data_IF_726492423351
#
_entry.id   IF_726492423351
#
_cell.length_a   1.000
_cell.length_b   1.000
_cell.length_c   1.000
_cell.angle_alpha   90.00
_cell.angle_beta   90.00
_cell.angle_gamma   90.00
#
_symmetry.space_group_name_H-M   'P 1'
#
loop_
_entity.id
_entity.type
_entity.pdbx_description
1 polymer ?
#
# COMPACT_ATOMS: atom_id res chain seq x y z
N UNK A 1 14.72 -9.16 29.89
CA UNK A 1 15.00 -10.43 29.18
C UNK A 1 15.66 -10.23 27.86
N UNK A 2 16.73 -9.95 28.38
CA UNK A 2 18.07 -9.70 26.37
C UNK A 2 17.35 -10.44 25.44
N UNK A 3 17.33 -9.77 24.41
CA UNK A 3 17.00 -10.84 22.75
C UNK A 3 18.33 -10.81 22.57
N UNK A 4 19.55 -11.20 22.88
CA UNK A 4 21.09 -12.10 22.16
C UNK A 4 21.24 -11.97 20.91
N UNK A 5 22.31 -10.81 20.73
CA UNK A 5 22.98 -10.87 19.68
C UNK A 5 22.57 -11.42 18.49
N UNK A 6 21.98 -11.84 17.48
CA UNK A 6 22.40 -12.36 16.08
C UNK A 6 23.76 -12.38 16.05
N UNK A 7 24.64 -13.17 16.19
CA UNK A 7 26.12 -12.87 15.57
C UNK A 7 25.63 -13.72 14.02
N UNK A 8 26.38 -12.53 13.64
CA UNK A 8 26.85 -12.26 12.13
C UNK A 8 27.53 -12.96 11.41
N UNK A 9 27.54 -13.26 10.11
CA UNK A 9 28.65 -14.42 9.67
C UNK A 9 29.21 -13.44 8.91
N UNK A 10 30.75 -13.74 9.64
CA UNK A 10 31.97 -12.65 8.95
C UNK A 10 32.36 -12.16 7.69
N UNK A 11 31.77 -12.77 6.45
CA UNK A 11 31.96 -12.63 4.80
C UNK A 11 31.36 -11.46 4.47
N UNK A 12 30.47 -11.16 4.51
CA UNK A 12 29.74 -9.90 4.04
C UNK A 12 29.70 -8.59 4.45
N UNK A 13 30.15 -7.22 4.16
CA UNK A 13 29.56 -6.37 5.15
C UNK A 13 28.50 -5.25 5.24
N UNK A 14 27.56 -6.35 5.31
CA UNK A 14 26.38 -5.94 5.74
C UNK A 14 26.00 -5.42 7.13
N UNK A 15 26.37 -4.20 7.50
CA UNK A 15 25.79 -3.17 8.70
C UNK A 15 24.47 -3.03 8.48
N UNK A 16 23.61 -3.35 9.35
CA UNK A 16 22.12 -3.61 9.46
C UNK A 16 21.73 -1.77 9.58
N UNK A 17 20.78 -1.50 9.02
CA UNK A 17 20.32 0.19 8.76
C UNK A 17 20.16 0.58 10.38
N UNK A 18 20.81 1.77 10.99
CA UNK A 18 20.25 2.20 12.43
C UNK A 18 19.17 3.47 12.50
N UNK A 19 18.90 3.12 13.36
CA UNK A 19 17.43 4.68 13.72
C UNK A 19 17.98 5.68 13.25
N UNK A 20 19.32 5.98 13.22
CA UNK A 20 20.55 7.31 13.06
C UNK A 20 20.32 7.41 11.48
N UNK A 21 20.55 6.34 10.94
CA UNK A 21 20.87 6.37 9.61
C UNK A 21 19.57 6.61 8.83
N UNK A 22 18.41 5.92 9.03
CA UNK A 22 17.17 5.84 8.63
C UNK A 22 16.57 7.76 8.91
N UNK A 23 16.90 8.00 10.25
CA UNK A 23 16.25 9.46 10.52
C UNK A 23 17.25 10.59 9.75
N UNK A 24 18.32 10.65 9.52
CA UNK A 24 19.26 11.40 8.69
C UNK A 24 18.88 11.54 6.73
N UNK A 25 18.37 10.09 6.61
CA UNK A 25 17.66 10.05 5.08
C UNK A 25 16.35 10.62 5.36
N UNK A 26 15.40 10.48 5.86
CA UNK A 26 14.27 11.05 6.38
C UNK A 26 14.25 12.45 5.83
N UNK A 27 15.06 13.17 6.52
CA UNK A 27 15.40 14.79 6.79
C UNK A 27 16.23 15.66 5.55
N UNK A 28 16.38 14.73 4.55
CA UNK A 28 16.24 14.85 3.16
C UNK A 28 15.22 14.84 1.73
N UNK A 29 14.06 14.29 2.35
CA UNK A 29 13.01 14.42 1.64
C UNK A 29 12.21 15.45 1.48
N UNK A 30 12.23 15.82 -0.01
CA UNK A 30 11.34 16.60 -0.25
C UNK A 30 9.73 15.98 -0.70
N UNK A 31 9.16 17.11 -0.08
CA UNK A 31 7.57 15.99 0.49
C UNK A 31 6.74 17.01 -0.87
N UNK A 32 6.05 16.42 -1.50
CA UNK A 32 5.46 16.72 -3.08
C UNK A 32 4.01 16.12 -2.82
N UNK A 33 2.98 17.20 -3.20
CA UNK A 33 1.76 16.63 -2.78
C UNK A 33 0.91 16.09 -4.04
N UNK A 34 0.11 15.49 -3.67
CA UNK A 34 -0.78 14.97 -5.55
C UNK A 34 -0.64 15.67 -6.55
N UNK A 35 -0.41 15.99 -7.95
CA UNK A 35 -0.63 16.51 -8.75
C UNK A 35 0.26 17.73 -8.91
N UNK A 36 0.69 17.80 -8.13
CA UNK A 36 2.10 19.11 -7.75
C UNK A 36 3.21 18.51 -8.57
N UNK A 37 3.55 19.71 -9.76
CA UNK A 37 4.81 19.82 -10.67
C UNK A 37 6.06 19.95 -9.97
N UNK A 38 6.47 19.12 -9.71
CA UNK A 38 8.13 19.48 -9.39
C UNK A 38 9.14 19.25 -10.32
N UNK A 39 9.80 20.35 -10.68
CA UNK A 39 10.71 20.04 -12.00
C UNK A 39 11.97 20.12 -11.00
N UNK A 40 12.45 19.41 -11.86
CA UNK A 40 13.90 18.65 -11.46
C UNK A 40 14.87 18.79 -12.59
N UNK A 41 16.08 19.98 -12.77
CA UNK A 41 17.19 20.28 -13.52
C UNK A 41 16.62 20.89 -14.28
N UNK A 42 15.82 21.74 -14.53
CA UNK A 42 14.96 22.22 -15.18
C UNK A 42 14.64 21.32 -16.86
N UNK A 43 14.31 20.18 -16.57
CA UNK A 43 14.04 19.31 -17.66
C UNK A 43 13.11 18.37 -17.75
N UNK A 44 13.07 17.58 -16.28
CA UNK A 44 12.28 16.91 -15.91
C UNK A 44 11.01 17.26 -14.74
N UNK A 45 10.16 16.98 -15.59
CA UNK A 45 8.54 17.24 -14.40
C UNK A 45 7.96 15.91 -14.50
N UNK A 46 7.84 15.93 -12.46
CA UNK A 46 7.60 15.13 -12.04
C UNK A 46 6.41 15.19 -10.95
N UNK A 47 5.57 14.41 -11.47
CA UNK A 47 3.93 14.35 -10.57
C UNK A 47 3.90 13.19 -10.06
N UNK A 48 3.22 13.15 -9.03
CA UNK A 48 2.68 11.83 -8.00
C UNK A 48 0.97 12.06 -8.41
N UNK A 49 0.36 10.61 -8.38
CA UNK A 49 -1.19 10.92 -8.57
C UNK A 49 -1.15 9.55 -7.60
N UNK A 50 -2.18 9.76 -6.83
CA UNK A 50 -2.79 8.22 -6.33
C UNK A 50 -2.90 7.13 -6.65
N UNK A 51 -2.73 6.18 -5.78
CA UNK A 51 -2.70 4.76 -6.62
C UNK A 51 -4.00 3.84 -6.08
N UNK A 52 -4.89 4.75 -4.90
CA UNK A 52 -5.86 4.08 -4.51
C UNK A 52 -5.80 2.89 -3.38
N UNK A 53 -4.11 2.25 -3.00
CA UNK A 53 -3.98 1.32 -1.93
C UNK A 53 -4.22 1.86 -0.91
N UNK A 54 -3.29 2.47 -0.60
CA UNK A 54 -3.04 3.43 0.85
C UNK A 54 -3.04 4.69 0.52
N UNK A 55 -2.92 5.24 1.98
CA UNK A 55 -2.85 6.49 2.40
C UNK A 55 -0.94 7.13 1.95
N UNK A 56 -1.21 7.81 1.20
CA UNK A 56 0.49 8.01 0.18
C UNK A 56 1.32 7.21 -1.12
N UNK A 57 -0.06 6.46 -0.99
CA UNK A 57 0.75 5.54 -2.02
C UNK A 57 -0.03 5.89 -3.54
N UNK A 58 1.28 6.30 -4.37
CA UNK A 58 1.54 7.22 -5.80
C UNK A 58 1.91 6.25 -6.68
N UNK A 59 1.11 6.73 -7.91
CA UNK A 59 2.08 6.19 -9.10
C UNK A 59 2.55 7.89 -9.81
N UNK A 60 3.80 7.40 -10.30
CA UNK A 60 4.59 8.72 -11.27
C UNK A 60 4.61 8.71 -12.46
N UNK A 61 4.42 10.45 -12.61
CA UNK A 61 4.24 10.73 -14.30
C UNK A 61 6.08 11.28 -14.05
N UNK A 62 6.86 10.94 -15.30
CA UNK A 62 8.05 11.41 -15.60
C UNK A 62 7.98 12.39 -16.86
N UNK A 63 7.86 13.59 -17.06
CA UNK A 63 7.29 14.17 -18.53
C UNK A 63 9.34 14.90 -18.45
N UNK A 64 10.01 14.12 -19.63
CA UNK A 64 11.09 14.79 -20.23
C UNK A 64 10.66 15.45 -21.17
N UNK A 65 11.95 15.39 -22.16
CA UNK A 65 12.14 16.00 -23.86
C UNK A 65 12.10 15.38 -24.92
N UNK A 66 12.34 13.77 -24.29
CA UNK A 66 11.87 12.75 -25.07
C UNK A 66 10.74 11.80 -25.02
N UNK A 67 9.77 12.38 -24.27
CA UNK A 67 8.51 11.96 -23.65
C UNK A 67 8.74 11.38 -22.46
N UNK A 68 7.37 10.90 -22.33
CA UNK A 68 6.66 10.86 -20.82
C UNK A 68 6.75 9.37 -20.64
N UNK A 69 7.19 9.18 -19.50
CA UNK A 69 7.21 7.50 -18.59
C UNK A 69 6.26 7.62 -17.58
N UNK A 70 5.15 6.71 -17.21
CA UNK A 70 4.41 6.78 -15.97
C UNK A 70 5.59 5.13 -15.35
N UNK A 71 5.11 5.15 -13.79
CA UNK A 71 5.17 4.44 -13.18
C UNK A 71 4.01 3.86 -12.40
N UNK A 72 3.58 2.80 -12.85
CA UNK A 72 2.52 2.40 -12.52
C UNK A 72 2.62 1.12 -11.25
N UNK A 73 2.53 1.74 -10.22
CA UNK A 73 2.94 0.57 -8.97
C UNK A 73 1.45 -0.11 -8.82
N UNK A 74 1.11 -0.85 -7.76
CA UNK A 74 -0.43 -1.67 -7.45
C UNK A 74 -1.54 -0.71 -6.97
N UNK A 75 -2.45 -0.79 -7.87
CA UNK A 75 -3.58 0.19 -7.82
C UNK A 75 -4.99 -0.12 -7.72
N UNK A 76 -5.53 0.39 -7.21
CA UNK A 76 -7.01 -0.23 -6.59
C UNK A 76 -7.66 0.65 -6.94
N UNK A 77 -8.83 0.97 -8.20
CA UNK A 77 -9.85 1.53 -8.15
C UNK A 77 -10.80 1.90 -7.43
N UNK A 78 -11.34 1.03 -6.16
CA UNK A 78 -11.93 1.26 -5.09
C UNK A 78 -11.34 1.41 -3.70
N UNK A 79 -11.02 2.15 -3.26
CA UNK A 79 -10.31 2.46 -1.96
C UNK A 79 -11.19 3.05 -0.83
N UNK A 80 -11.49 2.66 -0.04
CA UNK A 80 -12.56 3.32 1.31
C UNK A 80 -11.77 4.43 2.17
N UNK A 81 -10.49 3.91 2.14
CA UNK A 81 -9.67 4.81 2.81
C UNK A 81 -8.32 5.53 2.56
N UNK A 82 -8.34 5.49 1.30
CA UNK A 82 -7.13 5.88 0.41
C UNK A 82 -7.75 7.00 -0.86
N UNK A 83 -7.25 8.06 -1.21
CA UNK A 83 -7.68 8.94 -2.09
C UNK A 83 -8.00 7.86 -3.00
N UNK A 84 -9.03 7.39 -4.22
CA UNK A 84 -9.19 7.36 -5.51
C UNK A 84 -8.27 7.07 -6.43
N UNK A 85 -7.94 6.00 -7.16
CA UNK A 85 -7.13 5.72 -8.07
C UNK A 85 -6.92 6.48 -9.61
N UNK A 86 -6.48 7.35 -9.80
CA UNK A 86 -6.29 8.55 -10.90
C UNK A 86 -5.89 7.91 -11.84
N UNK A 87 -6.83 6.75 -13.03
CA UNK A 87 -6.15 6.22 -13.88
C UNK A 87 -5.74 7.39 -15.25
N UNK A 88 -6.77 8.00 -15.26
CA UNK A 88 -6.43 9.31 -16.13
C UNK A 88 -5.83 9.81 -16.35
N UNK A 89 -4.73 10.35 -15.55
CA UNK A 89 -3.53 10.59 -15.21
C UNK A 89 -2.35 10.07 -16.26
N UNK A 90 -2.99 8.86 -16.38
CA UNK A 90 -2.07 7.94 -17.62
C UNK A 90 -2.47 7.98 -18.84
N UNK A 91 -3.13 8.83 -19.10
CA UNK A 91 -3.85 8.88 -20.86
C UNK A 91 -2.75 9.52 -21.62
N UNK A 92 -1.96 9.19 -22.56
CA UNK A 92 -0.85 9.96 -22.97
C UNK A 92 0.49 10.04 -23.05
N UNK A 93 0.68 8.88 -21.85
CA UNK A 93 2.14 8.40 -21.56
C UNK A 93 2.58 7.71 -22.24
N UNK A 94 3.97 8.28 -23.08
CA UNK A 94 4.59 7.63 -23.75
C UNK A 94 5.32 6.20 -23.95
N UNK A 95 5.49 5.97 -22.77
CA UNK A 95 5.69 4.39 -21.98
C UNK A 95 5.39 4.31 -20.83
N UNK A 96 4.93 2.92 -20.23
CA UNK A 96 4.40 2.63 -18.88
C UNK A 96 5.05 1.41 -18.04
N UNK A 97 6.10 2.05 -17.05
CA UNK A 97 6.40 0.85 -16.71
C UNK A 97 5.42 0.13 -15.23
N UNK A 98 5.19 -0.80 -15.46
CA UNK A 98 4.68 -2.01 -14.59
C UNK A 98 5.13 -2.80 -13.34
N UNK A 99 4.81 -2.59 -12.28
CA UNK A 99 5.34 -3.19 -11.48
C UNK A 99 5.18 -4.27 -10.90
N UNK A 100 3.74 -4.61 -10.73
CA UNK A 100 2.63 -5.41 -9.67
C UNK A 100 2.37 -6.71 -10.08
N UNK A 101 3.17 -7.31 -9.96
CA UNK A 101 2.72 -9.08 -10.11
C UNK A 101 1.87 -9.60 -8.88
N UNK A 102 1.00 -8.81 -8.22
CA UNK A 102 0.05 -9.86 -7.54
C UNK A 102 0.34 -11.38 -8.22
N UNK A 103 0.67 -12.80 -7.79
CA UNK A 103 0.18 -13.67 -8.29
C UNK A 103 -1.19 -13.74 -8.61
N UNK A 104 -1.84 -14.40 -9.86
CA UNK A 104 -3.14 -14.34 -10.12
C UNK A 104 -4.02 -15.57 -9.15
N UNK A 105 -3.37 -16.00 -8.16
CA UNK A 105 -3.69 -16.90 -7.18
C UNK A 105 -5.04 -16.45 -6.34
N UNK A 106 -5.21 -14.75 -6.95
CA UNK A 106 -6.38 -14.89 -5.91
C UNK A 106 -7.84 -14.28 -6.97
N UNK A 107 -7.20 -14.89 -8.48
CA UNK A 107 -7.77 -14.69 -9.60
C UNK A 107 -8.67 -15.88 -10.03
N UNK A 108 -8.40 -16.93 -9.00
CA UNK A 108 -8.72 -18.22 -9.71
C UNK A 108 -10.29 -18.73 -8.75
N UNK A 109 -10.80 -17.62 -8.05
CA UNK A 109 -11.96 -17.90 -7.47
C UNK A 109 -13.40 -17.34 -7.76
N UNK A 110 -13.16 -16.87 -9.49
CA UNK A 110 -14.45 -16.23 -9.69
C UNK A 110 -15.44 -17.29 -10.59
N UNK A 111 -15.01 -19.15 -10.02
CA UNK A 111 -16.00 -19.85 -10.99
C UNK A 111 -16.80 -20.83 -9.95
N UNK A 112 -16.29 -20.35 -8.56
CA UNK A 112 -17.11 -21.48 -7.61
C UNK A 112 -17.81 -20.67 -6.64
N UNK A 113 -18.91 -20.15 -6.93
CA UNK A 113 -19.72 -19.67 -5.27
C UNK A 113 -20.03 -20.12 -4.25
N UNK A 114 -20.22 -19.33 -3.22
CA UNK A 114 -19.92 -19.44 -1.69
C UNK A 114 -19.33 -20.01 -1.10
N UNK A 115 -18.23 -19.66 -1.53
CA UNK A 115 -16.80 -20.01 0.16
C UNK A 115 -15.93 -19.41 -0.08
N UNK A 116 -15.87 -17.72 -0.33
CA UNK A 116 -14.45 -16.79 0.16
C UNK A 116 -15.36 -16.93 1.82
N UNK A 117 -14.89 -17.81 3.27
CA UNK A 117 -14.65 -17.13 4.00
C UNK A 117 -14.57 -15.60 4.40
N UNK A 118 -15.16 -14.48 4.17
CA UNK A 118 -14.11 -13.47 4.97
C UNK A 118 -13.75 -13.65 5.90
N UNK A 119 -12.66 -12.91 6.17
CA UNK A 119 -11.96 -13.02 7.43
C UNK A 119 -12.73 -12.21 8.51
N UNK A 120 -13.59 -11.50 8.16
CA UNK A 120 -14.60 -11.36 9.58
C UNK A 120 -15.71 -11.73 9.82
N UNK A 121 -16.04 -12.96 8.78
CA UNK A 121 -16.71 -13.90 9.27
C UNK A 121 -16.83 -14.99 10.47
N UNK A 122 -15.31 -15.19 10.05
CA UNK A 122 -14.76 -16.13 11.28
C UNK A 122 -14.39 -15.49 12.31
N UNK A 123 -13.55 -14.19 12.36
CA UNK A 123 -13.51 -13.56 13.59
C UNK A 123 -14.77 -13.31 14.30
N UNK A 124 -16.05 -13.27 13.55
CA UNK A 124 -17.87 -13.46 14.46
C UNK A 124 -17.89 -14.29 14.91
N UNK A 125 -17.76 -15.60 14.21
CA UNK A 125 -18.04 -16.55 15.08
C UNK A 125 -17.45 -17.05 16.30
N UNK A 126 -16.00 -16.75 16.05
CA UNK A 126 -14.88 -16.60 16.94
C UNK A 126 -15.14 -16.00 18.58
N UNK A 127 -16.05 -14.82 18.39
CA UNK A 127 -15.94 -14.05 19.10
C UNK A 127 -17.34 -14.16 20.24
N UNK A 128 -18.49 -14.63 19.14
CA UNK A 128 -19.84 -15.33 19.65
C UNK A 128 -19.61 -16.48 20.34
N UNK A 129 -18.55 -17.64 20.31
CA UNK A 129 -18.16 -18.57 21.23
C UNK A 129 -17.43 -17.75 22.27
N UNK A 130 -16.92 -16.93 22.73
CA UNK A 130 -16.32 -16.44 23.78
C UNK A 130 -14.88 -16.21 23.61
N UNK A 131 -13.92 -16.73 22.64
CA UNK A 131 -12.78 -16.45 22.08
C UNK A 131 -12.78 -15.13 21.59
N UNK A 132 -10.66 -14.86 20.74
CA UNK A 132 -10.48 -14.05 21.02
C UNK A 132 -9.84 -14.26 19.28
N UNK A 133 -9.39 -13.12 19.06
CA UNK A 133 -9.05 -12.86 17.19
C UNK A 133 -7.99 -11.86 17.35
N UNK A 134 -6.76 -13.01 16.89
CA UNK A 134 -5.70 -12.24 16.82
C UNK A 134 -5.33 -12.09 15.32
N UNK A 135 -5.26 -10.80 14.60
CA UNK A 135 -4.98 -10.42 13.48
C UNK A 135 -3.62 -9.61 13.37
N UNK A 136 -2.62 -10.40 11.85
CA UNK A 136 -1.59 -9.88 11.81
C UNK A 136 -1.78 -9.04 10.77
N UNK A 137 -1.31 -7.78 11.28
CA UNK A 137 -0.85 -6.38 10.44
C UNK A 137 0.60 -6.35 9.61
N UNK A 138 0.90 -6.46 8.44
CA UNK A 138 2.05 -5.93 7.99
C UNK A 138 2.06 -4.37 7.54
N UNK A 139 0.82 -3.99 7.36
CA UNK A 139 0.72 -2.62 6.64
C UNK A 139 0.13 -1.80 7.37
N UNK A 140 0.35 -0.17 7.36
CA UNK A 140 -0.71 0.51 7.76
C UNK A 140 -1.95 0.97 7.16
N UNK A 141 -1.69 0.58 6.24
CA UNK A 141 -3.10 0.57 5.20
C UNK A 141 -3.79 -0.14 5.44
N UNK A 142 -4.14 -1.53 5.77
CA UNK A 142 -4.44 -2.66 6.11
C UNK A 142 -4.91 -2.34 7.86
N UNK A 143 -4.69 -1.71 8.32
CA UNK A 143 -5.37 -1.35 9.72
C UNK A 143 -6.07 -0.58 9.63
N UNK A 144 -6.37 0.33 8.51
CA UNK A 144 -7.37 1.68 8.35
C UNK A 144 -8.98 0.81 7.57
N UNK A 145 -8.22 0.12 6.90
CA UNK A 145 -9.48 -0.46 6.28
C UNK A 145 -9.66 -1.43 7.05
N UNK A 146 -9.47 -2.21 7.80
CA UNK A 146 -9.98 -3.57 8.81
C UNK A 146 -11.23 -2.09 10.07
N UNK A 147 -9.72 -1.43 10.52
CA UNK A 147 -11.50 -0.63 11.37
C UNK A 147 -12.19 0.46 10.70
N UNK A 148 -12.50 0.61 9.61
CA UNK A 148 -13.37 1.08 8.84
C UNK A 148 -14.35 -0.15 9.05
N UNK A 149 -14.18 -1.48 8.28
CA UNK A 149 -15.03 -2.44 8.58
C UNK A 149 -15.40 -3.23 9.87
N UNK A 150 -14.98 -3.09 10.61
CA UNK A 150 -15.13 -3.57 11.92
C UNK A 150 -16.28 -2.03 12.75
N UNK A 151 -16.11 -0.90 12.15
CA UNK A 151 -17.10 0.22 12.44
C UNK A 151 -18.57 -0.02 11.97
N UNK A 152 -18.35 -0.51 10.13
CA UNK A 152 -20.02 -1.03 10.10
C UNK A 152 -19.94 -2.04 10.28
N UNK A 153 -20.11 -2.78 10.42
CA UNK A 153 -20.40 -4.14 11.34
C UNK A 153 -21.03 -3.86 12.60
N UNK A 154 -20.21 -3.43 13.53
CA UNK A 154 -20.39 -2.61 15.14
C UNK A 154 -21.71 -1.94 14.43
N UNK A 155 -21.73 -0.96 14.03
CA UNK A 155 -23.14 0.04 13.30
C UNK A 155 -24.38 -0.86 13.43
N UNK A 156 -24.03 -1.84 12.49
CA UNK A 156 -25.44 -3.09 11.79
C UNK A 156 -25.84 -3.93 12.85
N UNK A 157 -24.92 -3.83 13.57
CA UNK A 157 -25.22 -4.85 14.98
C UNK A 157 -25.85 -4.14 16.28
N UNK A 158 -25.86 -2.78 16.05
CA UNK A 158 -26.22 -2.07 17.26
C UNK A 158 -27.75 -1.88 17.12
N UNK A 159 -27.91 -1.50 15.74
CA UNK A 159 -29.63 -1.59 15.31
C UNK A 159 -30.63 -2.70 15.08
N UNK A 160 -30.28 -4.25 16.05
CA UNK A 160 -30.42 -5.38 16.12
C UNK A 160 -31.16 -5.12 17.51
#
# INVERSE_FOLDING_TARGET
MEWNRVVGCPCTGDKPLIAADVKDCILKINTVNYAQEVCYNGTLVIKAFSSGIEIGSCNWILNGPKGDIAYLSSSCFFSAHAMSFDYRSLQGTSSLIYSDFASLTDAQDIEDGDNKSDPTSCAIECVKGGGSVLIPINRLGTILQLLEEMTTLLEASAME
#
